data_IF_903436312449
#
_entry.id   IF_903436312449
#
_cell.length_a   1.000
_cell.length_b   1.000
_cell.length_c   1.000
_cell.angle_alpha   90.00
_cell.angle_beta   90.00
_cell.angle_gamma   90.00
#
_symmetry.space_group_name_H-M   'P 1'
#
loop_
_entity.id
_entity.type
_entity.pdbx_description
1 polymer ?
#
# COMPACT_ATOMS: atom_id res chain seq x y z
N UNK A 1 -16.79 7.22 28.48
CA UNK A 1 -15.78 7.81 28.70
C UNK A 1 -14.45 7.30 28.25
N UNK A 2 -14.80 6.02 26.88
CA UNK A 2 -13.62 5.47 26.85
C UNK A 2 -13.23 5.31 25.05
N UNK A 3 -13.26 7.29 24.51
CA UNK A 3 -13.24 7.17 23.47
C UNK A 3 -11.45 8.61 23.36
N UNK A 4 -10.81 7.42 24.45
CA UNK A 4 -9.53 7.64 24.77
C UNK A 4 -8.40 6.90 23.33
N UNK A 5 -8.65 7.15 21.94
CA UNK A 5 -7.86 8.33 21.47
C UNK A 5 -6.86 7.11 21.46
N UNK A 6 -7.11 6.22 20.35
CA UNK A 6 -6.29 4.97 19.50
C UNK A 6 -4.97 5.59 18.83
N UNK A 7 -3.90 5.77 20.01
CA UNK A 7 -2.56 7.02 19.42
C UNK A 7 -1.78 6.17 18.26
N UNK A 8 -2.44 5.50 17.25
CA UNK A 8 -1.77 4.70 15.87
C UNK A 8 -0.90 5.76 15.30
N UNK A 9 0.12 5.70 14.96
CA UNK A 9 0.78 5.98 13.54
C UNK A 9 1.06 5.55 12.31
N UNK A 10 0.53 6.23 11.29
CA UNK A 10 0.58 5.13 10.12
C UNK A 10 1.75 5.64 9.19
N UNK A 11 3.31 5.32 9.02
CA UNK A 11 3.71 5.88 7.95
C UNK A 11 3.77 5.05 6.62
N UNK A 12 3.29 5.80 5.24
CA UNK A 12 2.97 5.57 4.43
C UNK A 12 3.96 5.79 3.50
N UNK A 13 4.68 4.92 2.52
CA UNK A 13 6.11 5.57 1.60
C UNK A 13 5.61 4.90 0.54
N UNK A 14 5.53 5.87 -0.79
CA UNK A 14 5.50 5.60 -1.76
C UNK A 14 7.11 5.80 -2.85
N UNK A 15 7.56 5.31 -3.73
CA UNK A 15 8.29 6.10 -4.81
C UNK A 15 8.11 5.48 -5.98
N UNK A 16 8.24 6.47 -6.49
CA UNK A 16 8.26 6.22 -8.36
C UNK A 16 9.56 5.91 -9.28
N UNK A 17 9.97 4.73 -9.14
CA UNK A 17 11.35 4.40 -10.17
C UNK A 17 11.52 4.93 -11.35
N UNK A 18 12.36 5.61 -12.62
CA UNK A 18 12.34 5.50 -13.59
C UNK A 18 12.27 4.20 -14.17
N UNK A 19 12.36 2.89 -14.10
CA UNK A 19 12.00 1.52 -14.07
C UNK A 19 10.52 1.24 -14.61
N UNK A 20 10.38 -0.11 -14.98
CA UNK A 20 8.96 -0.88 -15.04
C UNK A 20 8.52 -1.04 -13.89
N UNK A 21 8.59 -0.24 -12.36
CA UNK A 21 7.94 -1.15 -11.42
C UNK A 21 8.01 0.58 -10.36
N UNK A 22 6.91 0.81 -9.51
CA UNK A 22 7.37 1.72 -8.15
C UNK A 22 7.14 1.04 -7.02
N UNK A 23 7.57 1.17 -6.15
CA UNK A 23 7.71 0.73 -4.59
C UNK A 23 6.54 1.22 -3.62
N UNK A 24 5.90 0.89 -2.71
CA UNK A 24 5.54 1.20 -1.67
C UNK A 24 5.42 0.39 -0.63
N UNK A 25 5.91 1.33 0.70
CA UNK A 25 5.87 0.64 2.14
C UNK A 25 4.75 1.41 2.79
N UNK A 26 4.05 0.54 4.42
CA UNK A 26 3.00 1.18 4.78
C UNK A 26 3.84 0.14 6.36
N UNK A 27 3.56 0.86 7.30
CA UNK A 27 4.17 0.26 8.64
C UNK A 27 2.92 1.41 9.62
N UNK A 28 2.26 0.61 10.43
CA UNK A 28 1.54 0.71 11.41
C UNK A 28 1.60 0.38 12.37
N UNK A 29 2.26 1.21 13.44
CA UNK A 29 2.94 1.26 14.84
C UNK A 29 1.34 1.61 16.23
N UNK A 30 0.96 0.93 17.14
CA UNK A 30 0.36 1.86 18.35
C UNK A 30 1.15 2.14 19.18
N UNK A 31 1.08 3.11 19.45
CA UNK A 31 1.87 4.16 20.57
C UNK A 31 1.03 3.39 21.87
N UNK A 32 -0.17 3.20 21.87
CA UNK A 32 -0.69 2.64 23.18
C UNK A 32 -0.03 1.37 23.89
N UNK A 33 -0.15 0.17 22.50
CA UNK A 33 0.46 -0.62 22.72
C UNK A 33 1.75 -1.41 22.80
N UNK A 34 2.91 -0.26 22.30
CA UNK A 34 4.06 -0.35 21.94
C UNK A 34 4.21 -0.82 21.12
N UNK A 35 3.55 -1.57 19.95
CA UNK A 35 3.42 -2.57 19.32
C UNK A 35 3.30 -2.46 17.89
N UNK A 36 3.38 -2.70 17.21
CA UNK A 36 3.61 -3.11 15.52
C UNK A 36 2.58 -3.58 15.02
N UNK A 37 1.47 -2.91 14.41
CA UNK A 37 0.13 -2.89 14.20
C UNK A 37 -0.24 -3.98 13.11
N UNK A 38 0.15 -3.19 12.08
CA UNK A 38 0.37 -4.01 10.59
C UNK A 38 1.65 -2.87 9.65
N UNK A 39 2.17 -4.33 8.81
CA UNK A 39 3.37 -3.65 7.46
C UNK A 39 2.67 -4.12 6.42
N UNK A 40 3.00 -3.38 5.76
CA UNK A 40 3.13 -3.99 4.08
C UNK A 40 4.32 -3.04 3.28
N UNK A 41 4.58 -3.87 2.20
CA UNK A 41 5.66 -4.07 1.09
C UNK A 41 4.96 -4.12 -0.21
N UNK A 42 5.00 -3.36 -1.22
CA UNK A 42 4.38 -3.30 -2.72
C UNK A 42 5.15 -3.12 -3.87
N UNK A 43 4.71 -4.02 -4.79
CA UNK A 43 5.57 -3.42 -6.07
C UNK A 43 4.10 -3.18 -7.03
N UNK A 44 4.70 -2.00 -7.86
CA UNK A 44 3.71 -1.52 -8.75
C UNK A 44 4.32 -1.54 -10.15
N UNK A 45 3.50 -2.94 -10.96
CA UNK A 45 3.95 -2.73 -12.14
C UNK A 45 2.65 -1.76 -13.35
N UNK A 46 3.67 -1.19 -14.70
CA UNK A 46 2.51 -0.91 -15.36
C UNK A 46 1.61 0.27 -15.41
N UNK A 47 2.14 0.93 -14.24
CA UNK A 47 1.10 2.22 -13.50
C UNK A 47 1.64 3.37 -14.75
N UNK A 48 2.50 3.08 -15.90
CA UNK A 48 2.46 4.68 -16.84
C UNK A 48 1.37 5.16 -17.09
N UNK A 49 1.02 6.18 -17.61
CA UNK A 49 -0.08 6.89 -18.29
C UNK A 49 -0.73 5.92 -19.78
N UNK A 50 0.28 5.39 -19.97
CA UNK A 50 0.21 4.91 -21.64
C UNK A 50 -0.49 3.47 -21.11
N UNK A 51 -0.17 2.93 -20.18
CA UNK A 51 -0.61 1.51 -20.07
C UNK A 51 -1.58 1.31 -19.14
N UNK A 52 -2.72 0.58 -19.99
CA UNK A 52 -4.23 0.16 -19.55
C UNK A 52 -4.23 -0.58 -18.51
N UNK A 53 -3.20 -1.43 -18.08
CA UNK A 53 -3.22 -2.23 -16.96
C UNK A 53 -2.26 -1.96 -15.85
N UNK A 54 -2.27 -2.57 -14.64
CA UNK A 54 -1.61 -2.09 -13.86
C UNK A 54 -1.57 -3.81 -12.82
N UNK A 55 -0.24 -4.17 -12.92
CA UNK A 55 -0.34 -5.56 -11.81
C UNK A 55 0.02 -4.71 -10.18
N UNK A 56 0.04 -5.17 -9.52
CA UNK A 56 0.86 -5.40 -7.51
C UNK A 56 0.57 -6.41 -6.95
N UNK A 57 1.66 -6.59 -6.20
CA UNK A 57 1.92 -7.71 -6.08
C UNK A 57 2.50 -7.14 -4.26
N UNK A 58 1.67 -7.30 -3.08
CA UNK A 58 1.78 -6.52 -1.99
C UNK A 58 2.19 -7.92 -0.66
N UNK A 59 3.35 -7.79 0.16
CA UNK A 59 3.60 -8.52 1.16
C UNK A 59 3.38 -8.01 2.61
N UNK A 60 2.85 -8.57 3.63
CA UNK A 60 2.79 -8.29 4.88
C UNK A 60 2.49 -8.46 5.93
N UNK A 61 1.91 -8.18 7.04
CA UNK A 61 1.01 -8.74 7.90
C UNK A 61 -0.31 -7.31 8.32
N UNK A 62 -1.02 -8.17 8.30
CA UNK A 62 -2.16 -7.22 8.72
C UNK A 62 -2.64 -7.01 10.20
N UNK A 63 -3.66 -6.37 10.98
CA UNK A 63 -3.77 -6.30 12.25
C UNK A 63 -3.69 -7.38 13.12
N UNK A 64 -4.03 -8.79 12.52
CA UNK A 64 -4.70 -10.03 13.00
C UNK A 64 -3.40 -10.63 13.35
N UNK A 65 -1.93 -9.88 13.27
CA UNK A 65 -0.60 -10.70 13.11
C UNK A 65 -0.64 -11.86 11.55
N UNK A 66 -1.34 -12.22 10.90
CA UNK A 66 -1.44 -12.95 10.02
C UNK A 66 -0.89 -12.23 8.87
N UNK A 67 0.36 -13.05 7.69
CA UNK A 67 1.06 -13.03 7.17
C UNK A 67 0.15 -12.89 6.24
N UNK A 68 -0.36 -12.16 4.83
CA UNK A 68 -0.13 -12.10 3.80
C UNK A 68 0.36 -12.01 2.17
N UNK A 69 -0.06 -12.67 1.23
CA UNK A 69 0.80 -12.37 -0.12
C UNK A 69 -0.81 -12.20 -0.83
N UNK A 70 -0.54 -10.91 -1.92
CA UNK A 70 -1.79 -10.68 -2.56
C UNK A 70 -1.53 -10.14 -3.64
N UNK A 71 -2.15 -10.60 -4.81
CA UNK A 71 -1.77 -9.81 -6.22
C UNK A 71 -2.89 -9.34 -6.63
N UNK A 72 -2.91 -8.35 -7.07
CA UNK A 72 -4.12 -7.67 -7.79
C UNK A 72 -3.62 -7.32 -9.11
N UNK A 73 -4.73 -7.51 -9.73
CA UNK A 73 -4.55 -7.16 -11.16
C UNK A 73 -5.58 -6.25 -11.79
N UNK A 74 -5.59 -4.83 -12.12
CA UNK A 74 -6.38 -3.62 -12.68
C UNK A 74 -6.54 -3.37 -14.33
N UNK A 75 -7.80 -3.48 -14.75
CA UNK A 75 -7.60 -3.26 -16.28
C UNK A 75 -8.38 -1.76 -16.36
N UNK A 76 -7.41 -0.43 -16.47
CA UNK A 76 -8.18 0.34 -16.81
C UNK A 76 -8.71 0.56 -18.63
N UNK A 77 -10.25 1.07 -18.74
CA UNK A 77 -10.61 0.94 -20.14
C UNK A 77 -9.90 2.48 -20.58
N UNK A 78 -9.89 2.96 -19.79
CA UNK A 78 -8.59 4.62 -20.47
C UNK A 78 -7.62 4.48 -19.52
N UNK A 79 -6.68 4.91 -20.64
CA UNK A 79 -5.25 5.30 -19.96
C UNK A 79 -5.20 6.27 -19.30
N UNK A 80 -6.05 7.86 -19.78
CA UNK A 80 -5.85 8.27 -19.29
C UNK A 80 -6.73 9.30 -17.61
N UNK A 81 -7.25 8.51 -17.14
CA UNK A 81 -8.34 8.65 -16.42
C UNK A 81 -7.59 8.03 -14.34
N UNK A 82 -6.39 7.47 -14.70
CA UNK A 82 -6.01 6.79 -13.29
C UNK A 82 -5.64 7.86 -12.18
N UNK A 83 -5.08 9.22 -12.84
CA UNK A 83 -5.04 10.43 -11.51
C UNK A 83 -5.64 11.72 -11.77
N UNK A 84 -6.64 11.80 -11.44
CA UNK A 84 -6.75 12.77 -10.91
C UNK A 84 -5.93 12.95 -9.31
N UNK A 85 -5.49 14.36 -8.73
CA UNK A 85 -4.94 14.74 -7.68
C UNK A 85 -6.03 14.62 -6.17
#
# INVERSE_FOLDING_TARGET
DSALTQQTGILHWYKTLPIIFDLEGMVEYSFKQGLLVRYAAGLHFGKRKSQCWQLTVHLGQNEFRQPFARLDFKLGINPTMAFAP
#
